data_IF_043674851095
#
_entry.id   IF_043674851095
#
_cell.length_a   1.000
_cell.length_b   1.000
_cell.length_c   1.000
_cell.angle_alpha   90.00
_cell.angle_beta   90.00
_cell.angle_gamma   90.00
#
_symmetry.space_group_name_H-M   'P 1'
#
loop_
_entity.id
_entity.type
_entity.pdbx_description
1 polymer ?
#
# COMPACT_ATOMS: atom_id res chain seq x y z
N UNK A 1 -3.78 -12.72 -0.15
CA UNK A 1 -2.39 -11.34 -0.50
C UNK A 1 -1.10 -12.34 -0.33
N UNK A 2 -0.23 -12.01 -1.41
CA UNK A 2 0.99 -12.79 -1.15
C UNK A 2 1.88 -11.33 -1.06
N UNK A 3 2.85 -11.13 -0.59
CA UNK A 3 4.20 -11.09 -0.06
C UNK A 3 4.60 -10.34 -1.74
N UNK A 4 4.85 -11.41 -2.94
CA UNK A 4 5.61 -11.07 -3.82
C UNK A 4 4.62 -9.69 -5.31
N UNK A 5 3.39 -9.32 -4.36
CA UNK A 5 2.59 -8.94 -5.32
C UNK A 5 2.34 -7.17 -4.82
N UNK A 6 3.31 -7.35 -3.62
CA UNK A 6 3.31 -5.76 -2.95
C UNK A 6 3.49 -4.55 -3.91
N UNK A 7 4.17 -4.93 -5.05
CA UNK A 7 4.92 -4.12 -6.28
C UNK A 7 4.33 -4.01 -7.02
N UNK A 8 3.45 -4.31 -7.59
CA UNK A 8 2.82 -4.86 -8.46
C UNK A 8 1.80 -3.11 -8.75
N UNK A 9 2.34 -2.64 -9.47
CA UNK A 9 1.86 -0.91 -9.64
C UNK A 9 1.71 -0.72 -10.98
N UNK A 10 0.51 0.03 -11.86
CA UNK A 10 1.45 0.75 -13.39
C UNK A 10 2.45 1.41 -13.52
N UNK A 11 2.97 1.08 -14.65
CA UNK A 11 3.99 1.82 -14.65
C UNK A 11 4.14 3.77 -14.74
N UNK A 12 3.23 3.79 -14.74
CA UNK A 12 2.81 5.30 -14.81
C UNK A 12 2.47 5.89 -12.90
N UNK A 13 2.11 5.03 -12.49
CA UNK A 13 1.73 5.07 -11.03
C UNK A 13 3.23 4.82 -10.50
N UNK A 14 3.67 4.07 -10.87
CA UNK A 14 5.55 3.73 -9.97
C UNK A 14 5.88 5.17 -10.21
N UNK A 15 6.05 5.57 -11.62
CA UNK A 15 7.13 7.22 -12.13
C UNK A 15 6.17 8.36 -11.28
N UNK A 16 5.08 8.47 -11.08
CA UNK A 16 4.36 9.47 -10.44
C UNK A 16 5.16 9.55 -8.63
N UNK A 17 4.79 8.59 -8.50
CA UNK A 17 5.12 7.87 -6.64
C UNK A 17 6.83 8.25 -6.74
N UNK A 18 7.28 7.71 -7.54
CA UNK A 18 9.03 7.94 -7.81
C UNK A 18 9.40 9.15 -7.86
N UNK A 19 8.81 10.21 -8.28
CA UNK A 19 8.72 11.37 -8.97
C UNK A 19 8.49 12.45 -7.45
N UNK A 20 7.04 11.73 -6.71
CA UNK A 20 6.83 12.78 -5.50
C UNK A 20 7.69 12.38 -4.53
N UNK A 21 8.39 10.98 -4.23
CA UNK A 21 9.35 10.42 -2.89
C UNK A 21 10.58 11.42 -3.42
N UNK A 22 11.04 11.45 -4.61
CA UNK A 22 11.95 12.04 -4.85
C UNK A 22 12.03 14.19 -5.01
N UNK A 23 11.19 14.27 -4.71
CA UNK A 23 10.51 15.84 -4.92
C UNK A 23 10.23 16.49 -3.29
N UNK A 24 9.70 15.64 -2.61
CA UNK A 24 9.62 15.58 -1.09
C UNK A 24 11.14 14.93 -0.45
N UNK A 25 11.74 13.99 -0.79
CA UNK A 25 13.24 13.93 0.28
C UNK A 25 14.09 14.80 -0.10
N UNK A 26 14.30 15.30 -1.95
CA UNK A 26 15.65 16.09 -2.25
C UNK A 26 15.16 17.64 -1.88
N UNK A 27 13.71 17.94 -2.40
CA UNK A 27 13.63 19.12 -2.85
C UNK A 27 12.70 20.04 -1.62
N UNK A 28 11.83 19.11 -0.87
CA UNK A 28 10.93 19.79 0.71
C UNK A 28 12.14 19.21 1.81
N UNK A 29 12.64 18.35 2.27
CA UNK A 29 13.15 18.01 3.45
C UNK A 29 15.01 17.87 3.09
N UNK A 30 15.13 17.88 1.93
CA UNK A 30 16.60 18.27 1.63
C UNK A 30 17.42 17.18 2.30
N UNK A 31 17.08 16.11 2.13
CA UNK A 31 18.11 15.06 2.33
C UNK A 31 18.94 14.78 1.87
N UNK A 32 20.16 14.18 2.25
CA UNK A 32 21.15 13.50 1.34
C UNK A 32 20.77 11.79 0.91
N UNK A 33 21.43 11.45 -0.17
CA UNK A 33 21.24 10.49 -1.07
C UNK A 33 21.21 9.03 -0.02
N UNK A 34 22.12 9.09 1.32
CA UNK A 34 22.26 7.82 1.95
C UNK A 34 20.87 8.02 2.46
N UNK A 35 20.56 9.27 3.49
CA UNK A 35 19.41 9.47 4.36
C UNK A 35 17.97 8.76 3.76
N UNK A 36 17.79 9.25 2.22
CA UNK A 36 16.90 9.09 1.56
C UNK A 36 16.85 7.53 0.64
N UNK A 37 17.72 7.11 0.83
CA UNK A 37 18.73 5.69 0.62
C UNK A 37 17.51 4.41 1.37
N UNK A 38 18.28 5.12 2.84
CA UNK A 38 17.47 4.29 4.11
C UNK A 38 16.06 4.76 4.03
N UNK A 39 15.70 5.50 3.93
CA UNK A 39 14.02 6.04 3.73
C UNK A 39 13.06 4.93 2.93
N UNK A 40 14.06 4.79 2.08
CA UNK A 40 13.05 3.77 0.64
C UNK A 40 13.30 2.52 1.43
N UNK A 41 14.32 2.06 1.57
CA UNK A 41 14.61 0.46 2.36
C UNK A 41 13.65 0.55 3.23
N UNK A 42 13.48 1.24 4.56
CA UNK A 42 12.04 1.09 5.59
C UNK A 42 11.17 0.71 4.68
N UNK A 43 10.47 2.19 3.36
CA UNK A 43 9.40 2.16 3.79
C UNK A 43 8.83 0.73 2.40
N UNK A 44 9.79 -0.19 1.85
CA UNK A 44 10.00 -1.46 1.02
C UNK A 44 9.68 -2.11 1.89
N UNK A 45 10.63 -2.49 3.14
CA UNK A 45 10.28 -3.52 4.33
C UNK A 45 8.54 -3.09 4.90
N UNK A 46 8.63 -1.97 4.97
CA UNK A 46 6.99 -2.11 5.57
C UNK A 46 6.21 -2.95 4.52
N UNK A 47 6.13 -2.17 2.88
CA UNK A 47 5.07 -2.81 2.52
C UNK A 47 5.44 -4.47 2.63
N UNK A 48 6.01 -5.01 2.05
CA UNK A 48 6.55 -6.04 2.69
C UNK A 48 6.01 -6.89 3.81
N UNK A 49 5.96 -6.23 4.74
CA UNK A 49 5.23 -6.49 6.28
C UNK A 49 3.74 -6.62 5.99
N UNK A 50 3.12 -5.55 5.34
CA UNK A 50 1.71 -5.35 5.24
C UNK A 50 1.31 -6.42 4.17
N UNK A 51 1.87 -7.28 3.21
CA UNK A 51 1.65 -8.13 2.29
C UNK A 51 1.77 -9.18 2.98
N UNK A 52 2.16 -9.59 4.13
CA UNK A 52 2.53 -10.67 4.68
C UNK A 52 0.89 -11.62 5.02
N UNK A 53 0.99 -12.68 5.35
CA UNK A 53 -0.20 -13.30 5.85
C UNK A 53 0.13 -13.81 7.15
N UNK A 54 1.17 -12.82 8.13
CA UNK A 54 1.34 -13.19 9.40
C UNK A 54 -0.03 -12.85 10.36
N UNK A 55 -0.26 -13.70 11.30
CA UNK A 55 -1.44 -13.07 12.36
C UNK A 55 -0.51 -12.40 13.07
N UNK A 56 -0.96 -11.05 14.09
CA UNK A 56 -0.11 -10.34 14.82
C UNK A 56 -1.22 -9.54 15.79
N UNK A 57 -0.42 -9.56 17.18
CA UNK A 57 -1.25 -9.06 18.15
C UNK A 57 -2.05 -7.84 17.95
N UNK A 58 -3.36 -7.26 18.44
CA UNK A 58 -3.98 -6.41 18.24
C UNK A 58 -3.55 -5.33 18.46
N UNK A 59 -2.52 -4.58 19.78
CA UNK A 59 -2.46 -3.63 20.25
C UNK A 59 -1.32 -3.11 19.04
N UNK A 60 -0.93 -4.06 18.60
CA UNK A 60 0.22 -3.37 17.30
C UNK A 60 -0.53 -2.42 16.23
N UNK A 61 -1.50 -2.83 16.06
CA UNK A 61 -2.22 -2.23 15.13
C UNK A 61 -2.59 -0.44 15.48
N UNK A 62 -2.31 0.13 16.48
CA UNK A 62 -2.42 1.27 17.13
C UNK A 62 -0.78 2.35 16.69
N UNK A 63 0.73 1.19 16.37
CA UNK A 63 1.51 1.78 16.08
C UNK A 63 1.77 1.99 14.17
N UNK A 64 1.23 0.54 13.46
CA UNK A 64 1.40 -0.10 12.61
C UNK A 64 0.18 -0.60 12.37
N UNK A 65 0.26 -0.25 10.70
CA UNK A 65 -0.55 -1.32 10.04
C UNK A 65 -0.18 -2.53 9.99
N UNK A 66 -1.04 -3.71 10.32
CA UNK A 66 -0.98 -4.42 10.51
C UNK A 66 -1.18 -5.59 9.01
N UNK A 67 -0.41 -6.93 8.91
CA UNK A 67 -1.09 -7.57 7.20
C UNK A 67 -2.66 -7.51 7.63
N UNK A 68 -3.17 -7.87 8.77
CA UNK A 68 -4.69 -8.21 8.39
C UNK A 68 -5.31 -6.56 8.41
N UNK A 69 -5.00 -5.59 9.04
CA UNK A 69 -5.58 -4.40 8.82
C UNK A 69 -5.66 -3.89 7.15
N UNK A 70 -4.31 -4.14 6.71
CA UNK A 70 -4.39 -3.98 5.16
C UNK A 70 -4.75 -4.65 4.27
N UNK A 71 -5.33 -6.27 4.44
CA UNK A 71 -5.63 -6.97 3.98
C UNK A 71 -7.47 -6.69 3.82
N UNK A 72 -7.89 -5.74 4.75
CA UNK A 72 -9.17 -5.02 4.95
C UNK A 72 -8.94 -3.68 3.65
N UNK A 73 -7.85 -3.11 3.07
CA UNK A 73 -7.60 -2.13 2.58
C UNK A 73 -7.99 -2.84 1.22
N UNK A 74 -7.62 -3.76 0.52
CA UNK A 74 -7.52 -4.39 0.25
C UNK A 74 -9.01 -5.51 -0.71
N UNK A 75 -9.97 -5.09 0.43
CA UNK A 75 -11.31 -5.88 0.49
C UNK A 75 -11.63 -5.65 -1.58
N UNK A 76 -11.92 -6.34 -1.60
CA UNK A 76 -13.19 -6.27 -2.82
C UNK A 76 -13.95 -5.34 -3.08
N UNK A 77 -14.41 -4.49 -3.63
CA UNK A 77 -15.08 -3.33 -3.76
C UNK A 77 -15.07 -2.93 -2.67
N UNK A 78 -13.96 -1.91 -1.82
CA UNK A 78 -13.82 -1.32 -1.02
C UNK A 78 -12.27 -0.99 -0.34
N UNK A 79 -11.81 -0.58 -1.33
CA UNK A 79 -10.37 0.17 -1.00
C UNK A 79 -10.58 1.55 -0.31
N UNK A 80 -11.17 1.40 0.50
CA UNK A 80 -11.53 2.77 1.56
C UNK A 80 -10.77 2.73 3.17
N UNK A 81 -10.25 1.98 4.04
CA UNK A 81 -9.79 1.63 4.97
C UNK A 81 -7.83 1.38 5.17
N UNK A 82 -7.27 1.71 6.28
CA UNK A 82 -5.60 1.46 6.28
C UNK A 82 -5.20 1.87 5.29
N UNK A 83 -5.14 3.08 4.73
CA UNK A 83 -4.06 3.63 3.46
C UNK A 83 -2.20 3.93 3.79
N UNK A 84 -1.98 3.75 5.39
CA UNK A 84 -1.06 3.85 5.71
C UNK A 84 -0.70 3.95 7.16
N UNK A 85 0.04 4.59 8.07
CA UNK A 85 -0.05 5.05 9.33
C UNK A 85 -0.73 5.35 9.91
N UNK A 86 -1.63 4.50 11.14
CA UNK A 86 -2.68 4.10 11.41
C UNK A 86 -3.08 5.53 12.77
N UNK A 87 -1.63 6.56 12.78
CA UNK A 87 -2.15 8.33 12.87
C UNK A 87 -3.23 9.15 12.00
N UNK A 88 -2.80 8.53 10.50
CA UNK A 88 -3.53 9.22 9.09
C UNK A 88 -5.29 8.50 9.24
N UNK A 89 -5.27 7.26 9.38
CA UNK A 89 -6.56 6.78 9.37
C UNK A 89 -7.21 6.96 10.70
N UNK A 90 -6.95 7.40 11.75
CA UNK A 90 -7.72 7.21 12.69
C UNK A 90 -8.30 8.93 12.87
N UNK A 91 -6.82 9.55 12.40
CA UNK A 91 -7.59 11.41 11.90
C UNK A 91 -8.75 11.71 11.37
N UNK A 92 -8.38 10.94 9.86
CA UNK A 92 -9.63 10.54 8.54
C UNK A 92 -10.49 10.11 8.74
N UNK A 93 -10.63 9.10 10.00
CA UNK A 93 -12.00 8.06 10.00
C UNK A 93 -12.24 6.93 9.60
N UNK A 94 -11.02 6.86 9.11
CA UNK A 94 -10.39 5.27 8.15
C UNK A 94 -9.65 4.23 8.43
N UNK A 95 -9.63 4.52 9.84
CA UNK A 95 -8.87 3.08 10.51
C UNK A 95 -9.63 2.12 10.82
N UNK A 96 -9.05 1.07 10.38
CA UNK A 96 -10.20 -0.45 10.78
C UNK A 96 -9.35 -1.39 11.84
N UNK A 97 -9.04 -1.33 12.89
CA UNK A 97 -7.44 -2.21 13.55
C UNK A 97 -8.58 -3.56 13.46
N UNK A 98 -8.68 -4.79 12.47
CA UNK A 98 -9.87 -5.49 12.43
C UNK A 98 -8.90 -6.81 12.04
N UNK A 99 -9.57 -8.19 12.31
CA UNK A 99 -8.62 -9.56 12.06
C UNK A 99 -9.40 -10.32 11.28
N UNK A 100 -10.76 -9.44 10.49
CA UNK A 100 -11.99 -10.17 9.72
C UNK A 100 -10.84 -10.30 8.93
N UNK A 101 -11.12 -11.55 7.57
CA UNK A 101 -11.14 -12.08 6.57
C UNK A 101 -11.86 -11.62 5.79
N UNK A 102 -11.08 -11.21 4.43
CA UNK A 102 -11.89 -10.28 3.55
C UNK A 102 -11.69 -10.83 1.91
N UNK A 103 -12.14 -11.34 0.93
CA UNK A 103 -12.28 -11.05 -0.30
C UNK A 103 -11.20 -10.49 -0.84
N UNK A 104 -9.74 -10.02 -1.18
CA UNK A 104 -8.92 -9.41 -1.54
C UNK A 104 -9.21 -9.43 -3.52
N UNK A 105 -9.30 -8.08 -4.03
CA UNK A 105 -8.92 -8.06 -5.44
C UNK A 105 -9.76 -6.95 -5.96
N UNK A 106 -9.51 -6.99 -7.21
CA UNK A 106 -10.66 -6.47 -8.15
C UNK A 106 -11.47 -6.97 -8.92
N UNK A 107 -12.70 -6.17 -9.19
CA UNK A 107 -13.94 -6.80 -9.62
C UNK A 107 -13.84 -7.91 -10.76
N UNK A 108 -14.27 -8.85 -11.35
CA UNK A 108 -13.94 -9.79 -12.07
C UNK A 108 -13.21 -9.05 -13.69
N UNK A 109 -12.05 -10.15 -14.20
CA UNK A 109 -11.68 -9.75 -15.11
C UNK A 109 -10.93 -8.86 -14.93
N UNK A 110 -10.62 -7.95 -14.36
CA UNK A 110 -9.37 -6.92 -14.46
C UNK A 110 -7.76 -7.55 -14.27
N UNK A 111 -7.85 -8.80 -13.64
CA UNK A 111 -6.67 -9.19 -13.41
C UNK A 111 -5.59 -9.88 -14.80
N UNK A 112 -7.29 -10.22 -15.42
CA UNK A 112 -6.57 -10.92 -16.67
C UNK A 112 -6.25 -10.14 -17.91
N UNK A 113 -7.08 -8.79 -17.85
CA UNK A 113 -6.50 -7.85 -18.68
C UNK A 113 -5.37 -6.88 -18.74
N UNK A 114 -4.30 -7.32 -18.28
CA UNK A 114 -3.30 -6.73 -18.03
C UNK A 114 -2.50 -5.80 -19.11
N UNK A 115 -3.27 -6.51 -20.46
CA UNK A 115 -2.34 -5.33 -21.96
C UNK A 115 -3.05 -4.02 -22.15
N UNK A 116 -4.73 -3.88 -21.77
CA UNK A 116 -5.10 -3.04 -21.87
C UNK A 116 -5.40 -2.46 -21.06
N UNK A 117 -4.94 -2.60 -19.13
CA UNK A 117 -4.40 -1.57 -18.26
C UNK A 117 -3.20 -1.20 -18.50
N UNK A 118 -2.07 -1.27 -19.89
CA UNK A 118 -0.72 -1.23 -19.95
C UNK A 118 -1.54 -0.02 -20.73
N UNK A 119 -2.15 -0.22 -21.39
CA UNK A 119 -2.82 0.47 -22.64
C UNK A 119 -3.57 2.20 -21.76
N UNK A 120 -3.71 2.07 -21.05
CA UNK A 120 -4.74 2.70 -19.85
C UNK A 120 -5.99 2.86 -20.74
N UNK A 121 -6.62 1.93 -20.74
CA UNK A 121 -8.24 1.48 -21.45
C UNK A 121 -8.69 1.56 -20.42
N UNK A 122 -9.82 1.84 -20.21
CA UNK A 122 -10.81 1.48 -18.67
C UNK A 122 -11.45 0.22 -19.13
N UNK A 123 -11.12 -0.64 -17.95
CA UNK A 123 -11.63 -2.06 -18.00
C UNK A 123 -12.66 -2.06 -16.83
N UNK A 124 -13.82 -1.93 -17.80
CA UNK A 124 -15.08 -2.05 -17.15
C UNK A 124 -15.91 -3.37 -17.56
#
# INVERSE_FOLDING_TARGET
MQAATAFYAHPSDFAANLTIINLVSYGLLGLNIESAAWATLWVAVFEYWEHTNIRTPHWLGYFLVRPEMHRIHHERNRHSNNYGLPLWDILFGTYENSSRVVECGFEIDEEERVTDMLACKQVQ
#
